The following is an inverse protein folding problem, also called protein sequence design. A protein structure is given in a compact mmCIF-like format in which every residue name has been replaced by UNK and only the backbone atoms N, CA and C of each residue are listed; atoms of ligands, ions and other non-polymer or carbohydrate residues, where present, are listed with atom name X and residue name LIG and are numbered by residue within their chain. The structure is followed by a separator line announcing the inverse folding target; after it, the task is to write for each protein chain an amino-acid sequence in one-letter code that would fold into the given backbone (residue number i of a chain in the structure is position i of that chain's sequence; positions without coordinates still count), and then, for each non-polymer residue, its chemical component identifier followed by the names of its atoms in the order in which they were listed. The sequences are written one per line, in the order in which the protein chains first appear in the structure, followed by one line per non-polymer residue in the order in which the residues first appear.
data_IF_118870876056
#
_entry.id   IF_118870876056
#
_cell.length_a   1.000
_cell.length_b   1.000
_cell.length_c   1.000
_cell.angle_alpha   90.00
_cell.angle_beta   90.00
_cell.angle_gamma   90.00
#
_symmetry.space_group_name_H-M   'P 1'
#
loop_
_entity.id
_entity.type
_entity.pdbx_description
1 polymer ?
#
# COMPACT_ATOMS: atom_id res chain seq x y z
N UNK A 1 1.52 -20.60 -33.75
CA UNK A 1 2.43 -20.12 -33.06
C UNK A 1 1.50 -19.34 -31.99
N UNK A 2 1.51 -20.59 -30.90
CA UNK A 2 1.29 -20.27 -29.44
C UNK A 2 2.07 -20.42 -28.24
N UNK A 3 2.28 -19.25 -28.33
CA UNK A 3 3.08 -18.51 -26.97
C UNK A 3 2.83 -18.26 -25.67
N UNK A 4 2.71 -19.64 -24.67
CA UNK A 4 2.67 -19.41 -22.96
C UNK A 4 2.16 -18.19 -22.91
N UNK A 5 0.74 -18.78 -21.83
CA UNK A 5 -0.18 -18.27 -21.68
C UNK A 5 -0.19 -19.09 -20.18
N UNK A 6 1.03 -19.38 -19.94
CA UNK A 6 1.49 -19.97 -18.19
C UNK A 6 1.19 -19.29 -17.29
N UNK A 7 0.36 -18.60 -16.11
CA UNK A 7 0.78 -18.14 -14.83
C UNK A 7 2.03 -18.02 -14.43
N UNK A 8 2.93 -17.21 -14.43
CA UNK A 8 4.62 -16.91 -14.26
C UNK A 8 3.98 -16.72 -12.53
N UNK A 9 4.54 -17.80 -12.30
CA UNK A 9 5.10 -18.06 -10.74
C UNK A 9 5.51 -16.92 -10.35
N UNK A 10 4.54 -16.19 -9.29
CA UNK A 10 5.19 -15.10 -8.30
C UNK A 10 6.47 -15.80 -7.18
N UNK A 11 7.09 -14.46 -6.87
CA UNK A 11 7.75 -14.99 -6.30
C UNK A 11 7.46 -14.62 -4.58
N UNK A 12 7.69 -15.42 -3.12
CA UNK A 12 7.24 -15.12 -2.32
C UNK A 12 7.62 -13.84 -1.98
N UNK A 13 8.32 -12.92 -2.33
CA UNK A 13 8.07 -11.38 -2.09
C UNK A 13 6.99 -10.53 -2.72
N UNK A 14 6.91 -10.93 -3.95
CA UNK A 14 5.50 -10.46 -5.15
C UNK A 14 4.47 -11.14 -4.53
N UNK A 15 4.44 -12.49 -3.65
CA UNK A 15 3.44 -12.68 -2.85
C UNK A 15 2.68 -11.62 -1.76
N UNK A 16 3.75 -11.51 -0.72
CA UNK A 16 3.99 -10.77 0.19
C UNK A 16 3.56 -9.24 0.21
N UNK A 17 3.68 -8.77 -1.08
CA UNK A 17 3.55 -7.39 -1.53
C UNK A 17 1.81 -7.42 -1.70
N UNK A 18 1.57 -8.57 -2.62
CA UNK A 18 -0.04 -8.52 -2.69
C UNK A 18 -0.75 -8.51 -1.22
N UNK A 19 -0.21 -9.74 -1.05
CA UNK A 19 -0.99 -9.96 0.33
C UNK A 19 -1.42 -9.08 1.53
N UNK A 20 -0.05 -8.18 1.32
CA UNK A 20 0.00 -6.46 2.10
C UNK A 20 -1.05 -5.63 1.71
N UNK A 21 -0.86 -5.44 0.31
CA UNK A 21 -1.88 -4.57 -0.26
C UNK A 21 -3.72 -4.75 -0.27
N UNK A 22 -3.83 -6.21 -0.70
CA UNK A 22 -5.24 -6.79 -0.16
C UNK A 22 -5.51 -6.83 1.29
N UNK A 23 -5.06 -6.48 2.10
CA UNK A 23 -4.91 -6.70 3.81
C UNK A 23 -5.51 -5.40 3.77
N UNK A 24 -5.14 -4.39 3.57
CA UNK A 24 -5.24 -3.19 2.84
C UNK A 24 -6.85 -2.67 2.81
N UNK A 25 -7.26 -3.30 1.39
CA UNK A 25 -8.02 -3.02 0.93
C UNK A 25 -9.84 -3.85 1.55
N UNK A 26 -8.63 -4.99 2.31
CA UNK A 26 -9.82 -5.39 3.59
C UNK A 26 -10.26 -4.93 4.54
N UNK A 27 -9.16 -4.28 5.25
CA UNK A 27 -9.10 -3.38 6.49
C UNK A 27 -10.04 -1.78 6.00
N UNK A 28 -10.26 -1.23 4.98
CA UNK A 28 -10.99 -0.14 4.44
C UNK A 28 -12.08 -0.63 4.41
N UNK A 29 -12.54 -1.72 4.31
CA UNK A 29 -14.49 -2.43 4.19
C UNK A 29 -14.94 -2.02 5.62
N UNK A 30 -14.03 -2.00 6.48
CA UNK A 30 -13.93 -2.26 8.01
C UNK A 30 -14.80 -0.77 8.55
N UNK A 31 -14.28 0.47 7.75
CA UNK A 31 -14.53 1.86 7.52
C UNK A 31 -15.92 2.04 7.19
N UNK A 32 -16.30 3.82 7.58
CA UNK A 32 -17.39 4.41 7.08
C UNK A 32 -16.89 4.35 4.83
N UNK A 33 -18.06 4.52 4.01
CA UNK A 33 -17.97 5.06 3.05
C UNK A 33 -16.78 5.21 2.21
N UNK A 34 -16.88 6.79 2.80
CA UNK A 34 -15.82 7.85 2.48
C UNK A 34 -14.83 7.38 2.96
N UNK A 35 -14.33 7.12 4.26
CA UNK A 35 -13.35 6.56 4.43
C UNK A 35 -12.32 5.65 3.79
N UNK A 36 -13.33 4.93 3.65
CA UNK A 36 -13.34 3.52 2.44
C UNK A 36 -12.51 3.93 1.48
N UNK A 37 -12.98 4.97 0.29
CA UNK A 37 -12.82 5.17 -0.79
C UNK A 37 -11.31 6.15 -0.83
N UNK A 38 -11.44 6.75 0.57
CA UNK A 38 -9.68 7.33 0.64
C UNK A 38 -8.94 6.94 0.87
N UNK A 39 -8.80 5.80 1.71
CA UNK A 39 -7.91 4.40 1.86
C UNK A 39 -7.65 4.02 1.01
N UNK A 40 -8.56 3.18 0.19
CA UNK A 40 -8.25 2.72 -1.46
C UNK A 40 -7.56 3.23 -2.40
N UNK A 41 -7.94 4.57 -2.49
CA UNK A 41 -7.32 5.79 -3.13
C UNK A 41 -5.59 5.71 -2.55
N UNK A 42 -5.79 6.25 -1.50
CA UNK A 42 -4.12 6.42 -0.89
C UNK A 42 -3.17 5.31 -1.01
N UNK A 43 -3.89 3.96 -0.37
CA UNK A 43 -2.81 2.58 -0.63
C UNK A 43 -2.87 2.38 -1.98
N UNK A 44 -3.67 2.46 -3.31
CA UNK A 44 -3.57 1.98 -4.65
C UNK A 44 -2.25 3.14 -5.50
N UNK A 45 -2.08 4.21 -4.85
CA UNK A 45 -1.36 5.22 -5.34
C UNK A 45 0.00 4.88 -5.09
N UNK A 46 0.20 4.82 -3.21
CA UNK A 46 1.37 4.12 -2.93
C UNK A 46 1.82 2.73 -3.64
N UNK A 47 1.40 1.98 -3.54
CA UNK A 47 1.42 0.50 -4.39
C UNK A 47 1.65 1.06 -5.75
N UNK A 48 1.08 1.59 -6.60
CA UNK A 48 1.30 2.07 -7.55
C UNK A 48 2.85 2.72 -7.85
N UNK A 49 3.30 3.56 -6.63
CA UNK A 49 4.37 4.69 -7.15
C UNK A 49 5.72 3.74 -6.23
N UNK A 50 5.61 3.24 -5.64
CA UNK A 50 6.44 1.95 -5.07
C UNK A 50 6.58 0.92 -6.01
N UNK A 51 5.86 0.05 -6.89
CA UNK A 51 5.91 -0.30 -7.85
C UNK A 51 6.81 0.22 -9.36
N UNK A 52 7.07 1.67 -9.07
CA UNK A 52 7.69 2.39 -10.48
C UNK A 52 8.64 2.44 -10.11
N UNK A 53 9.30 3.23 -8.46
CA UNK A 53 10.32 3.64 -8.18
C UNK A 53 11.46 3.10 -7.20
N UNK A 54 10.68 1.56 -6.85
CA UNK A 54 11.40 0.92 -6.42
C UNK A 54 12.16 -0.11 -7.54
N UNK A 55 13.63 -0.65 -7.18
CA UNK A 55 14.39 -1.38 -7.98
C UNK A 55 13.16 -2.64 -7.89
N UNK A 56 13.32 -3.93 -8.47
CA UNK A 56 12.31 -5.00 -8.29
C UNK A 56 14.04 -5.92 -7.54
N UNK A 57 15.09 -5.82 -7.77
CA UNK A 57 16.40 -6.50 -7.05
C UNK A 57 16.26 -5.40 -5.83
N UNK A 58 16.41 -4.30 -5.17
CA UNK A 58 16.53 -3.78 -3.50
C UNK A 58 15.38 -4.63 -2.76
N UNK A 59 15.55 -6.02 -2.71
CA UNK A 59 15.02 -7.17 -1.97
C UNK A 59 15.00 -6.57 -0.10
N UNK A 60 15.94 -5.72 0.02
CA UNK A 60 16.08 -5.58 1.33
C UNK A 60 14.93 -4.01 1.65
N UNK A 61 14.85 -3.21 0.86
CA UNK A 61 14.36 -1.93 0.87
C UNK A 61 12.80 -2.53 0.70
N UNK A 62 12.48 -3.27 -0.12
CA UNK A 62 11.33 -4.18 -0.30
C UNK A 62 10.15 -4.65 1.08
N UNK A 63 11.61 -5.61 1.50
CA UNK A 63 11.69 -6.08 2.79
C UNK A 63 11.34 -4.64 4.08
N UNK A 64 11.70 -4.24 4.23
CA UNK A 64 11.67 -2.65 4.78
C UNK A 64 10.21 -2.09 4.55
N UNK A 65 9.83 -2.15 3.54
CA UNK A 65 8.33 -0.91 3.45
C UNK A 65 7.73 -2.68 3.41
N UNK A 66 7.49 -4.05 2.78
CA UNK A 66 6.17 -5.22 3.74
C UNK A 66 6.19 -4.84 5.27
N UNK A 67 7.51 -4.70 6.08
CA UNK A 67 7.25 -4.54 7.57
C UNK A 67 7.22 -3.41 8.01
N UNK A 68 7.13 -2.10 7.60
CA UNK A 68 6.89 -0.72 7.55
C UNK A 68 5.42 -0.96 7.31
N UNK A 69 4.70 -1.07 6.14
CA UNK A 69 3.18 -1.55 5.55
C UNK A 69 2.60 -2.35 6.69
N UNK A 70 2.91 -3.51 7.22
CA UNK A 70 2.40 -4.59 8.10
C UNK A 70 2.19 -3.20 9.30
N UNK A 71 3.11 -2.87 9.86
CA UNK A 71 2.37 -1.89 11.11
C UNK A 71 1.19 -0.61 10.88
N UNK A 72 1.16 -0.51 9.83
CA UNK A 72 0.46 0.51 9.28
C UNK A 72 -1.22 -0.09 9.28
N UNK A 73 -1.04 -1.44 8.27
CA UNK A 73 -2.39 -2.28 8.75
C UNK A 73 -2.60 -2.46 9.43
N UNK A 74 -1.55 -2.78 10.61
CA UNK A 74 -2.33 -3.15 12.13
C UNK A 74 -3.42 -2.28 12.72
N UNK A 75 -2.18 -1.11 13.09
CA UNK A 75 -3.01 0.52 12.74
C UNK A 75 -4.63 0.63 12.91
N UNK A 76 -4.69 0.54 11.21
CA UNK A 76 -5.58 0.75 10.51
C UNK A 76 -7.13 -0.50 10.88
N UNK A 77 -6.56 -1.16 11.31
CA UNK A 77 -7.53 -2.55 12.29
C UNK A 77 -7.78 -2.01 13.24
N UNK A 78 -7.49 -1.42 14.12
CA UNK A 78 -7.85 -0.73 15.25
C UNK A 78 -9.29 0.10 15.46
N UNK A 79 -9.84 -0.44 16.56
CA UNK A 79 -10.98 0.69 16.25
C UNK A 79 -10.62 1.76 16.68
N UNK A 80 -9.93 2.02 17.38
CA UNK A 80 -9.62 3.48 18.10
C UNK A 80 -9.17 4.33 17.11
N UNK A 81 -8.47 4.05 15.98
CA UNK A 81 -7.87 5.19 15.25
C UNK A 81 -8.59 5.37 14.16
N UNK A 82 -9.26 6.36 14.72
CA UNK A 82 -10.04 7.58 14.11
C UNK A 82 -9.26 8.07 13.26
N UNK A 83 -9.34 8.24 11.74
CA UNK A 83 -8.65 8.97 10.71
C UNK A 83 -7.25 8.47 10.38
N UNK A 84 -7.03 8.24 9.00
CA UNK A 84 -6.27 8.87 8.08
C UNK A 84 -5.36 9.58 8.36
N UNK A 85 -4.85 9.89 9.33
CA UNK A 85 -3.40 10.58 10.14
C UNK A 85 -2.76 9.44 10.45
N UNK A 86 -3.05 8.33 10.79
CA UNK A 86 -2.05 7.40 11.30
C UNK A 86 -1.66 6.86 9.94
N UNK A 87 -2.13 6.65 8.58
CA UNK A 87 -1.69 6.39 7.29
C UNK A 87 -0.91 7.78 6.62
N UNK A 88 0.46 8.23 7.36
CA UNK A 88 1.38 8.74 7.10
C UNK A 88 1.92 7.81 5.68
N UNK A 89 1.57 7.53 4.48
CA UNK A 89 2.29 7.30 3.69
C UNK A 89 3.24 8.11 2.92
N UNK A 90 2.89 10.04 3.40
CA UNK A 90 3.66 10.69 2.40
C UNK A 90 5.16 10.84 3.18
N UNK A 91 6.03 10.03 2.38
CA UNK A 91 7.40 10.56 2.06
C UNK A 91 7.20 12.32 2.01
N UNK A 92 8.15 13.45 2.86
CA UNK A 92 8.39 14.74 2.85
C UNK A 92 8.42 15.43 1.40
N UNK A 93 7.65 15.61 1.17
CA UNK A 93 7.28 16.47 -0.76
C UNK A 93 6.16 16.83 -0.75
N UNK A 94 5.69 17.89 -0.73
CA UNK A 94 4.97 19.13 -0.73
C UNK A 94 3.93 19.82 -0.23
N UNK A 95 4.58 20.39 1.01
CA UNK A 95 3.94 21.64 1.45
C UNK A 95 4.20 22.53 -0.25
N UNK A 96 3.40 22.62 -0.36
CA UNK A 96 2.86 24.08 -1.29
C UNK A 96 1.82 24.21 -0.83
N UNK A 97 1.49 25.18 0.47
CA UNK A 97 1.23 26.60 0.61
C UNK A 97 0.75 27.21 -0.93
N UNK A 98 -0.80 27.28 -0.86
CA UNK A 98 -0.80 28.27 -1.91
C UNK A 98 -2.58 28.16 -1.37
N UNK A 99 -2.80 28.91 -0.46
CA UNK A 99 -4.18 29.52 -0.40
C UNK A 99 -3.89 30.88 -0.27
N UNK A 100 -4.73 31.36 -1.76
CA UNK A 100 -4.25 32.83 -2.11
C UNK A 100 -5.38 33.77 -1.19
#
# INVERSE_FOLDING_TARGET
MGGANAPRRLSGMQKQVLALYRGFLRAARSKSPDDRRRVESIVSAEFRRGARQVDRKNFLYIEYLLRRGKKQLDQLRSPDTTALSSLNFIPPSQSVDSRK
#
